data_IF_034348059762
#
_entry.id   IF_034348059762
#
_cell.length_a   1.000
_cell.length_b   1.000
_cell.length_c   1.000
_cell.angle_alpha   90.00
_cell.angle_beta   90.00
_cell.angle_gamma   90.00
#
_symmetry.space_group_name_H-M   'P 1'
#
loop_
_entity.id
_entity.type
_entity.pdbx_description
1 polymer ?
#
# COMPACT_ATOMS: atom_id res chain seq x y z
N UNK A 1 -1.35 14.17 -30.80
CA UNK A 1 -0.98 12.48 -30.14
C UNK A 1 -1.99 12.78 -29.14
N UNK A 2 -2.79 11.60 -28.88
CA UNK A 2 -3.75 11.50 -27.81
C UNK A 2 -3.40 10.33 -26.54
N UNK A 3 -3.57 11.33 -25.42
CA UNK A 3 -3.68 10.54 -24.21
C UNK A 3 -4.90 10.36 -23.17
N UNK A 4 -5.30 9.03 -22.87
CA UNK A 4 -6.37 9.10 -21.64
C UNK A 4 -5.24 9.23 -20.27
N UNK A 5 -5.99 10.10 -19.40
CA UNK A 5 -5.28 10.25 -18.12
C UNK A 5 -6.69 9.48 -17.56
N UNK A 6 -6.49 8.82 -16.18
CA UNK A 6 -6.74 8.12 -15.05
C UNK A 6 -6.66 8.89 -14.28
N UNK A 7 -7.68 9.23 -13.08
CA UNK A 7 -7.89 10.09 -11.80
C UNK A 7 -8.52 9.35 -10.45
N UNK A 8 -8.06 9.07 -9.51
CA UNK A 8 -8.34 8.56 -8.49
C UNK A 8 -8.77 9.48 -7.47
N UNK A 9 -9.75 8.54 -6.11
CA UNK A 9 -9.71 9.18 -5.47
C UNK A 9 -10.18 11.07 -5.43
N UNK A 10 -9.36 11.14 -4.21
CA UNK A 10 -9.61 13.11 -4.25
C UNK A 10 -9.19 13.62 -5.32
N UNK A 11 -8.51 13.09 -6.52
CA UNK A 11 -8.25 13.93 -8.04
C UNK A 11 -9.35 13.71 -8.89
N UNK A 12 -10.17 12.76 -8.91
CA UNK A 12 -11.68 12.45 -9.22
C UNK A 12 -12.40 13.02 -8.78
N UNK A 13 -12.57 13.78 -7.52
CA UNK A 13 -13.62 14.14 -6.91
C UNK A 13 -13.20 15.83 -7.30
N UNK A 14 -12.14 16.21 -7.54
CA UNK A 14 -11.55 17.79 -7.31
C UNK A 14 -12.03 17.78 -9.44
N UNK A 15 -11.76 16.79 -10.18
CA UNK A 15 -12.05 16.97 -11.38
C UNK A 15 -13.68 16.22 -12.12
N UNK A 16 -13.88 16.18 -11.04
CA UNK A 16 -15.67 15.71 -11.39
C UNK A 16 -15.71 14.74 -12.86
N UNK A 17 -14.56 13.76 -12.44
CA UNK A 17 -14.82 12.35 -13.48
C UNK A 17 -13.31 11.47 -13.19
N UNK A 18 -13.91 10.73 -13.45
CA UNK A 18 -12.72 9.24 -13.57
C UNK A 18 -11.65 9.66 -14.42
N UNK A 19 -12.07 9.82 -15.86
CA UNK A 19 -11.56 9.84 -16.99
C UNK A 19 -11.50 10.39 -18.24
N UNK A 20 -10.39 11.50 -18.49
CA UNK A 20 -10.23 12.08 -19.55
C UNK A 20 -9.32 12.23 -20.71
N UNK A 21 -9.66 12.91 -22.32
CA UNK A 21 -8.54 12.82 -22.43
C UNK A 21 -7.77 13.55 -22.85
N UNK A 22 -6.57 13.88 -23.27
CA UNK A 22 -5.45 14.96 -23.40
C UNK A 22 -5.21 14.83 -24.81
N UNK A 23 -4.48 15.99 -25.44
CA UNK A 23 -3.70 16.00 -26.31
C UNK A 23 -2.64 17.01 -26.81
N UNK A 24 -1.73 16.17 -27.16
CA UNK A 24 -0.86 17.41 -27.09
C UNK A 24 0.39 17.28 -25.83
N UNK A 25 0.40 16.05 -25.50
CA UNK A 25 1.04 15.62 -24.18
C UNK A 25 2.61 15.21 -24.74
N UNK A 26 3.50 15.70 -24.01
CA UNK A 26 4.88 14.95 -25.10
C UNK A 26 5.77 13.96 -23.72
N UNK A 27 4.98 14.33 -22.60
CA UNK A 27 5.44 13.67 -21.38
C UNK A 27 4.55 13.61 -20.37
N UNK A 28 4.91 12.59 -19.38
CA UNK A 28 3.72 12.18 -17.77
C UNK A 28 3.45 13.55 -17.25
N UNK A 29 5.09 14.14 -16.71
CA UNK A 29 4.91 15.48 -16.41
C UNK A 29 3.79 16.78 -16.97
N UNK A 30 3.45 16.57 -18.48
CA UNK A 30 2.98 17.63 -19.05
C UNK A 30 1.57 17.59 -18.96
N UNK A 31 1.11 16.28 -18.46
CA UNK A 31 -0.39 15.97 -17.89
C UNK A 31 -0.86 16.91 -16.81
N UNK A 32 -0.02 17.16 -15.43
CA UNK A 32 -0.55 17.82 -14.29
C UNK A 32 -1.18 19.06 -14.57
N UNK A 33 -0.31 19.90 -15.48
CA UNK A 33 -0.19 21.51 -16.06
C UNK A 33 -1.84 21.30 -16.51
N UNK A 34 -2.15 20.36 -16.99
CA UNK A 34 -3.38 20.57 -18.65
C UNK A 34 -4.82 20.02 -18.14
N UNK A 35 -4.50 19.57 -16.42
CA UNK A 35 -5.85 19.14 -15.89
C UNK A 35 -6.75 20.79 -15.41
N UNK A 36 -6.13 21.35 -15.13
CA UNK A 36 -6.29 22.79 -14.45
C UNK A 36 -6.97 22.55 -13.07
N UNK A 37 -6.02 21.63 -12.35
CA UNK A 37 -6.52 21.06 -10.70
C UNK A 37 -5.61 22.05 -9.89
N UNK A 38 -5.02 23.19 -9.81
CA UNK A 38 -4.17 23.69 -9.14
C UNK A 38 -2.50 23.10 -8.78
N UNK A 39 -2.32 23.15 -7.74
CA UNK A 39 -0.95 22.98 -7.44
C UNK A 39 -1.10 21.23 -7.20
N UNK A 40 0.27 20.58 -7.87
CA UNK A 40 0.24 19.66 -7.90
C UNK A 40 0.79 18.45 -6.44
N UNK A 41 -0.22 17.57 -6.17
CA UNK A 41 -0.27 17.10 -4.73
C UNK A 41 1.08 16.49 -4.35
N UNK A 42 1.78 16.74 -3.34
CA UNK A 42 3.14 16.19 -2.80
C UNK A 42 2.95 14.44 -2.84
N UNK A 43 3.62 13.73 -3.46
CA UNK A 43 3.50 12.34 -3.20
C UNK A 43 2.87 11.60 -4.25
N UNK A 44 2.39 12.45 -5.45
CA UNK A 44 1.82 12.16 -6.43
C UNK A 44 3.03 11.31 -7.51
N UNK A 45 2.08 9.92 -7.57
CA UNK A 45 2.96 8.62 -8.29
C UNK A 45 2.18 8.95 -9.90
N UNK A 46 2.78 8.37 -11.00
CA UNK A 46 2.19 8.21 -12.00
C UNK A 46 2.57 6.69 -12.37
N UNK A 47 1.58 6.53 -13.17
CA UNK A 47 1.49 5.38 -14.06
C UNK A 47 1.35 5.24 -15.68
N UNK A 48 2.34 5.04 -16.41
CA UNK A 48 2.06 4.61 -17.83
C UNK A 48 1.44 3.04 -18.36
N UNK A 49 0.57 3.04 -18.83
CA UNK A 49 -0.34 1.81 -18.93
C UNK A 49 -0.50 0.55 -18.61
N UNK A 50 -0.19 1.24 -17.08
CA UNK A 50 -0.04 -0.22 -15.62
C UNK A 50 1.09 -0.04 -14.59
N UNK A 51 2.14 0.35 -15.27
CA UNK A 51 3.20 0.46 -14.83
C UNK A 51 3.83 1.53 -14.13
N UNK A 52 4.69 1.83 -13.45
CA UNK A 52 5.12 2.87 -12.79
C UNK A 52 6.30 3.66 -13.65
N UNK A 53 6.29 4.87 -13.38
CA UNK A 53 7.18 5.99 -15.01
C UNK A 53 7.14 6.83 -13.83
N UNK A 54 8.53 7.37 -14.33
CA UNK A 54 9.35 9.16 -13.65
C UNK A 54 8.32 10.09 -14.61
N UNK A 55 8.59 11.06 -14.09
CA UNK A 55 7.65 12.30 -14.49
C UNK A 55 7.83 12.53 -15.69
N UNK A 56 9.28 12.52 -16.07
CA UNK A 56 9.89 12.77 -17.50
C UNK A 56 9.76 11.11 -18.35
N UNK A 57 9.23 10.50 -18.22
CA UNK A 57 8.79 9.32 -19.34
C UNK A 57 7.83 9.85 -20.60
N UNK A 58 8.19 9.68 -21.79
CA UNK A 58 7.68 9.96 -23.10
C UNK A 58 6.08 9.18 -23.36
N UNK A 59 5.62 10.38 -23.49
CA UNK A 59 3.88 9.09 -24.04
C UNK A 59 4.34 9.61 -25.52
N UNK A 60 3.11 8.06 -25.66
CA UNK A 60 2.73 8.09 -26.90
C UNK A 60 1.31 7.84 -27.18
N UNK A 61 1.00 8.39 -29.03
CA UNK A 61 -0.73 8.10 -29.35
C UNK A 61 -1.36 6.87 -28.71
N UNK A 62 -2.18 7.45 -28.03
CA UNK A 62 -3.55 5.94 -27.64
C UNK A 62 -2.50 5.67 -25.77
N UNK A 63 -1.95 6.45 -25.09
CA UNK A 63 -1.53 5.43 -24.15
C UNK A 63 -2.12 5.65 -22.49
N UNK A 64 -2.29 5.31 -21.76
CA UNK A 64 -3.47 5.64 -20.21
C UNK A 64 -2.01 5.86 -19.00
N UNK A 65 -1.85 7.26 -19.43
CA UNK A 65 -1.82 7.82 -18.18
C UNK A 65 -2.62 7.69 -16.64
N UNK A 66 -2.01 6.73 -15.19
CA UNK A 66 -3.07 6.76 -13.88
C UNK A 66 -1.98 8.17 -13.51
N UNK A 67 -3.13 9.15 -13.01
CA UNK A 67 -2.35 9.83 -12.00
C UNK A 67 -2.94 9.43 -10.22
N UNK A 68 -2.24 8.57 -9.51
CA UNK A 68 -2.27 8.28 -8.48
C UNK A 68 -1.91 9.37 -7.34
N UNK A 69 -3.09 9.86 -6.48
CA UNK A 69 -2.76 10.71 -5.45
C UNK A 69 -2.14 9.80 -4.84
N UNK A 70 -0.87 10.39 -3.79
CA UNK A 70 -1.34 9.50 -2.34
C UNK A 70 -2.40 9.11 -1.44
N UNK A 71 -2.39 8.01 -0.67
CA UNK A 71 -3.53 7.50 -0.32
C UNK A 71 -3.90 8.22 0.90
N UNK A 72 -5.04 9.04 0.49
CA UNK A 72 -5.48 10.28 1.34
C UNK A 72 -6.01 9.45 3.00
N UNK A 73 -5.66 9.12 3.76
CA UNK A 73 -5.50 8.18 5.12
C UNK A 73 -5.17 6.57 5.32
N UNK A 74 -4.57 6.62 4.31
CA UNK A 74 -3.55 5.77 4.27
C UNK A 74 -2.01 5.75 5.20
N UNK A 75 -1.66 4.89 6.42
CA UNK A 75 -0.98 5.15 7.62
C UNK A 75 -0.45 3.98 7.18
N UNK A 76 0.85 4.36 6.88
CA UNK A 76 2.29 3.14 7.07
C UNK A 76 2.90 4.00 7.71
N UNK A 77 3.38 2.45 8.89
CA UNK A 77 3.87 2.42 9.90
C UNK A 77 4.89 1.30 10.03
N UNK A 78 5.77 1.65 10.54
CA UNK A 78 6.71 0.55 11.67
C UNK A 78 6.62 1.06 13.11
N UNK A 79 6.56 0.88 13.59
CA UNK A 79 5.57 0.54 15.41
C UNK A 79 6.84 -0.19 16.30
N UNK A 80 7.63 0.37 16.98
CA UNK A 80 7.98 -0.10 18.20
C UNK A 80 7.18 -0.41 19.43
N UNK A 81 6.18 -1.42 19.45
CA UNK A 81 5.17 -1.64 20.61
C UNK A 81 4.27 -2.38 20.39
N UNK A 82 2.92 -2.63 21.08
CA UNK A 82 1.77 -3.38 20.35
C UNK A 82 0.95 -2.72 19.63
N UNK A 83 0.70 -3.39 18.34
CA UNK A 83 -0.36 -2.71 17.43
C UNK A 83 -1.64 -2.48 17.96
N UNK A 84 -2.56 -1.22 17.36
CA UNK A 84 -3.75 -1.18 18.23
C UNK A 84 -4.53 -1.29 16.61
N UNK A 85 -4.86 -2.64 16.42
CA UNK A 85 -5.82 -3.14 15.34
C UNK A 85 -6.95 -2.54 15.34
N UNK A 86 -7.31 -1.95 16.15
CA UNK A 86 -8.74 -0.81 15.53
C UNK A 86 -8.85 0.82 15.42
N UNK A 87 -7.17 0.53 15.44
CA UNK A 87 -6.88 2.52 15.17
C UNK A 87 -6.79 2.37 13.51
N UNK A 88 -5.69 0.95 13.47
CA UNK A 88 -5.66 1.04 11.94
C UNK A 88 -7.06 0.83 11.14
N UNK A 89 -8.05 0.01 11.37
CA UNK A 89 -9.58 0.04 11.14
C UNK A 89 -10.25 1.43 11.15
N UNK A 90 -10.02 2.43 11.92
CA UNK A 90 -10.31 3.75 11.83
C UNK A 90 -9.69 4.58 10.75
N UNK A 91 -8.37 3.86 10.69
CA UNK A 91 -7.21 4.62 9.71
C UNK A 91 -8.06 4.36 8.11
N UNK A 92 -8.71 3.44 8.09
CA UNK A 92 -9.92 3.68 6.80
C UNK A 92 -10.97 3.70 6.13
N UNK A 93 -11.52 4.19 7.53
CA UNK A 93 -12.97 4.69 7.54
C UNK A 93 -13.07 5.56 6.18
N UNK A 94 -14.51 5.68 5.38
CA UNK A 94 -14.44 6.03 4.19
C UNK A 94 -16.05 6.18 4.12
N UNK A 95 -16.54 7.82 4.04
CA UNK A 95 -18.06 7.45 3.54
C UNK A 95 -18.66 6.50 2.50
N UNK A 96 -17.57 6.41 1.02
CA UNK A 96 -17.51 5.55 0.15
C UNK A 96 -17.27 4.29 -0.02
N UNK A 97 -17.08 4.00 1.26
CA UNK A 97 -16.81 2.34 1.44
C UNK A 97 -17.79 1.65 1.23
N UNK A 98 -18.62 0.51 0.72
CA UNK A 98 -18.92 -0.55 1.23
C UNK A 98 -18.35 -1.40 1.69
N UNK A 99 -17.37 -1.84 2.53
CA UNK A 99 -16.78 -2.79 2.92
C UNK A 99 -15.07 -2.23 3.00
N UNK A 100 -14.83 -2.83 4.48
CA UNK A 100 -13.31 -3.08 5.09
C UNK A 100 -12.86 -4.03 5.39
N UNK A 101 -12.13 -4.57 4.62
CA UNK A 101 -11.32 -5.93 4.90
C UNK A 101 -10.12 -5.57 5.57
N UNK A 102 -9.65 -6.75 6.92
CA UNK A 102 -8.47 -6.83 7.45
C UNK A 102 -8.06 -7.80 7.72
N UNK A 103 -6.58 -7.98 7.71
CA UNK A 103 -5.46 -8.84 7.98
C UNK A 103 -4.91 -8.62 8.99
N UNK A 104 -4.89 -9.46 10.17
CA UNK A 104 -3.96 -9.40 11.54
C UNK A 104 -2.98 -10.68 11.17
N UNK A 105 -1.91 -10.42 11.13
CA UNK A 105 -1.13 -11.55 11.31
C UNK A 105 -0.42 -11.41 12.70
N UNK A 106 -0.42 -12.90 13.73
CA UNK A 106 -0.09 -13.03 14.94
C UNK A 106 1.22 -14.03 15.43
N UNK A 107 2.09 -13.85 16.07
CA UNK A 107 2.73 -14.67 16.79
C UNK A 107 2.37 -16.22 16.60
N UNK A 108 2.59 -17.33 16.67
CA UNK A 108 2.06 -18.68 16.58
C UNK A 108 3.06 -18.78 17.71
N UNK A 109 3.03 -19.96 18.62
CA UNK A 109 3.55 -20.62 19.94
C UNK A 109 4.36 -22.03 18.66
N UNK A 110 3.72 -22.25 17.54
CA UNK A 110 4.73 -23.21 17.35
C UNK A 110 5.13 -22.98 15.52
N UNK A 111 6.18 -23.16 15.06
CA UNK A 111 6.66 -23.03 13.85
C UNK A 111 7.86 -24.17 13.62
N UNK A 112 7.40 -24.95 12.52
CA UNK A 112 8.38 -25.57 11.84
C UNK A 112 8.38 -26.96 12.92
N UNK A 113 7.41 -27.13 13.89
CA UNK A 113 7.66 -28.33 14.69
C UNK A 113 8.41 -27.80 15.70
N UNK A 114 8.77 -26.86 16.29
CA UNK A 114 9.41 -26.33 17.46
C UNK A 114 8.06 -25.49 18.10
N UNK A 115 8.79 -25.41 19.39
CA UNK A 115 8.12 -24.40 20.13
C UNK A 115 8.76 -22.73 20.33
N UNK A 116 8.04 -21.78 19.70
CA UNK A 116 8.51 -20.43 19.20
C UNK A 116 8.30 -19.58 21.02
N UNK A 117 9.32 -19.19 21.57
CA UNK A 117 9.34 -18.33 22.59
C UNK A 117 8.61 -16.87 22.20
N UNK A 118 9.07 -16.54 21.68
CA UNK A 118 8.45 -14.97 20.84
C UNK A 118 9.45 -14.65 19.60
N UNK A 119 9.04 -13.89 18.84
CA UNK A 119 9.58 -13.60 17.19
C UNK A 119 10.41 -11.87 17.69
N UNK A 120 11.39 -11.74 16.87
CA UNK A 120 11.96 -10.33 16.99
C UNK A 120 11.86 -9.73 15.40
N UNK A 121 11.68 -8.87 14.77
CA UNK A 121 11.65 -8.03 13.32
C UNK A 121 12.68 -6.87 13.71
N UNK A 122 13.25 -6.99 12.61
CA UNK A 122 14.17 -5.89 12.46
C UNK A 122 13.30 -5.52 10.61
N UNK A 123 13.84 -4.37 10.23
CA UNK A 123 13.17 -3.34 9.02
C UNK A 123 14.32 -2.35 8.92
N UNK A 124 14.71 -2.65 7.32
CA UNK A 124 15.51 -0.87 7.43
C UNK A 124 14.22 -0.18 6.92
N UNK A 125 14.16 0.97 7.94
CA UNK A 125 13.11 2.06 8.07
C UNK A 125 12.86 2.84 7.16
N UNK A 126 13.76 3.14 6.60
CA UNK A 126 14.26 4.43 5.51
C UNK A 126 14.16 4.04 3.88
N UNK A 127 14.18 2.07 3.91
CA UNK A 127 13.55 1.42 3.07
C UNK A 127 11.99 1.36 3.04
N UNK A 128 11.96 0.68 4.03
CA UNK A 128 10.69 -0.08 4.27
C UNK A 128 9.38 0.76 4.23
N UNK A 129 9.52 2.25 4.61
CA UNK A 129 8.29 3.08 4.36
C UNK A 129 7.69 3.56 3.26
N UNK A 130 9.01 4.21 2.59
CA UNK A 130 8.72 4.46 1.30
C UNK A 130 8.70 3.25 0.04
N UNK A 131 8.50 1.98 0.49
CA UNK A 131 8.53 0.51 -0.29
C UNK A 131 6.87 0.35 0.25
N UNK A 132 6.51 0.47 1.63
CA UNK A 132 5.58 0.50 1.64
C UNK A 132 4.04 1.76 1.46
N UNK A 133 4.57 2.78 1.08
CA UNK A 133 3.69 4.11 0.57
C UNK A 133 3.52 3.60 -0.90
N UNK A 134 4.75 2.94 -1.60
CA UNK A 134 4.37 2.42 -3.33
C UNK A 134 3.23 1.25 -2.95
N UNK A 135 3.53 0.45 -2.21
CA UNK A 135 2.71 -1.15 -2.19
C UNK A 135 1.05 -0.43 -2.38
N UNK A 136 1.37 0.67 -1.30
CA UNK A 136 -0.72 0.94 -1.38
C UNK A 136 -1.38 1.94 -2.61
N UNK A 137 0.10 2.18 -3.23
CA UNK A 137 -0.35 3.16 -4.44
C UNK A 137 -0.46 1.81 -5.61
N UNK A 138 0.02 1.05 -5.75
CA UNK A 138 0.08 0.05 -6.53
C UNK A 138 -1.49 -0.69 -6.20
N UNK A 139 -1.69 -0.98 -5.39
CA UNK A 139 -3.10 -1.72 -4.47
C UNK A 139 -4.21 -0.59 -5.22
N UNK A 140 -4.01 0.21 -5.00
CA UNK A 140 -5.05 1.28 -5.33
C UNK A 140 -5.28 2.01 -7.15
N UNK A 141 -4.25 1.62 -7.60
CA UNK A 141 -4.19 1.48 -9.45
C UNK A 141 -4.78 0.69 -9.50
N UNK A 142 -4.37 -0.75 -9.39
CA UNK A 142 -4.98 -2.15 -9.70
C UNK A 142 -6.48 -2.45 -8.95
N UNK A 143 -6.93 -2.22 -8.02
CA UNK A 143 -8.36 -2.03 -7.23
C UNK A 143 -8.61 -0.93 -7.31
N UNK A 144 -10.17 -0.65 -7.02
CA UNK A 144 -10.87 0.21 -6.83
C UNK A 144 -10.92 0.26 -5.51
N UNK A 145 -10.06 1.59 -4.55
CA UNK A 145 -10.22 1.20 -3.50
C UNK A 145 -10.57 3.05 -2.96
N UNK A 146 -11.02 2.71 -1.56
CA UNK A 146 -11.14 3.76 -0.90
C UNK A 146 -9.65 4.88 -0.11
N UNK A 147 -9.12 3.47 0.92
CA UNK A 147 -7.73 3.80 1.43
C UNK A 147 -7.39 1.92 1.63
N UNK A 148 -6.03 2.74 2.35
CA UNK A 148 -5.46 1.01 2.46
C UNK A 148 -4.44 1.37 3.95
N UNK A 149 -4.33 0.97 5.18
CA UNK A 149 -2.98 1.17 6.23
C UNK A 149 -2.63 0.04 6.37
N UNK A 150 -1.09 0.44 6.63
CA UNK A 150 -0.68 -1.03 7.01
C UNK A 150 0.00 -0.79 7.75
N UNK A 151 0.35 -1.15 9.13
CA UNK A 151 1.09 -0.78 10.47
C UNK A 151 1.87 -2.53 10.85
N UNK A 152 3.08 -2.19 10.89
CA UNK A 152 4.29 -3.33 10.64
C UNK A 152 5.05 -3.74 12.16
N UNK A 153 5.06 -4.35 13.20
CA UNK A 153 5.66 -3.93 14.32
C UNK A 153 7.54 -4.80 13.96
N UNK A 154 8.03 -3.44 14.65
CA UNK A 154 9.52 -3.93 14.62
C UNK A 154 9.88 -4.46 16.10
N UNK A 155 11.13 -4.80 16.11
CA UNK A 155 11.68 -5.62 17.77
C UNK A 155 10.78 -6.68 18.54
N UNK A 156 10.76 -6.39 19.28
CA UNK A 156 10.67 -8.22 19.99
C UNK A 156 8.30 -8.22 20.45
N UNK A 157 8.06 -9.23 19.86
CA UNK A 157 6.72 -9.81 19.66
C UNK A 157 6.33 -11.36 20.35
N UNK A 158 5.51 -11.15 20.97
CA UNK A 158 5.21 -11.62 22.41
C UNK A 158 4.48 -12.95 21.11
N UNK A 159 3.76 -14.29 21.87
CA UNK A 159 2.85 -15.37 21.38
C UNK A 159 1.84 -14.65 21.19
N UNK A 160 0.96 -14.75 20.07
CA UNK A 160 -0.61 -14.06 20.43
C UNK A 160 -0.29 -12.63 19.44
N UNK A 161 0.34 -11.93 20.28
CA UNK A 161 0.48 -10.51 19.46
C UNK A 161 0.39 -10.17 18.16
N UNK A 162 0.15 -9.27 17.64
CA UNK A 162 -0.12 -8.86 16.33
C UNK A 162 1.21 -8.14 15.91
N UNK A 163 1.82 -8.82 14.92
CA UNK A 163 2.66 -8.39 14.31
C UNK A 163 2.85 -7.60 13.17
N UNK A 164 1.42 -7.75 12.59
CA UNK A 164 0.90 -6.90 11.23
C UNK A 164 -0.97 -6.76 11.23
N UNK A 165 -0.88 -5.54 10.92
CA UNK A 165 -2.72 -5.17 10.50
C UNK A 165 -2.15 -4.71 9.49
N UNK A 166 -3.09 -5.08 8.89
CA UNK A 166 -3.59 -4.54 7.15
C UNK A 166 -4.90 -4.03 7.37
N UNK A 167 -5.49 -3.06 6.79
CA UNK A 167 -6.88 -2.49 6.58
C UNK A 167 -6.94 -1.89 4.99
N UNK A 168 -7.77 -2.48 4.30
CA UNK A 168 -8.14 -2.20 3.14
C UNK A 168 -10.19 -1.40 3.19
N UNK A 169 -10.05 -0.26 2.45
CA UNK A 169 -11.91 -0.05 2.57
C UNK A 169 -11.74 0.22 1.04
N UNK A 170 -12.81 -0.47 0.32
CA UNK A 170 -13.44 0.24 -0.71
C UNK A 170 -14.61 0.29 -0.90
N UNK A 171 -15.15 0.39 -2.11
CA UNK A 171 -16.92 0.52 -2.45
C UNK A 171 -17.65 -0.88 -2.67
N UNK A 172 -16.75 -1.46 -3.09
CA UNK A 172 -17.33 -2.80 -2.93
C UNK A 172 -16.35 -4.61 -2.32
N UNK A 173 -16.88 -4.92 -1.62
CA UNK A 173 -16.15 -6.41 -0.79
C UNK A 173 -15.38 -7.11 -1.96
N UNK A 174 -15.77 -7.39 -2.61
CA UNK A 174 -14.60 -7.94 -3.69
C UNK A 174 -13.41 -7.50 -3.81
N UNK A 175 -12.83 -5.90 -4.36
CA UNK A 175 -12.14 -5.10 -3.95
C UNK A 175 -11.53 -5.34 -2.93
N UNK A 176 -11.95 -5.07 -2.31
CA UNK A 176 -10.97 -4.59 -0.52
C UNK A 176 -10.40 -6.44 0.09
N UNK A 177 -11.01 -7.26 -0.08
CA UNK A 177 -10.73 -8.75 -0.39
C UNK A 177 -9.74 -8.76 -1.02
N UNK A 178 -9.78 -8.89 -2.29
CA UNK A 178 -8.53 -8.86 -3.29
C UNK A 178 -7.28 -7.95 -2.69
N UNK A 179 -7.55 -6.92 -2.34
CA UNK A 179 -6.23 -5.73 -1.94
C UNK A 179 -5.64 -5.99 -0.77
N UNK A 180 -6.38 -6.38 0.15
CA UNK A 180 -6.02 -6.95 1.75
C UNK A 180 -5.23 -8.18 1.43
N UNK A 181 -5.36 -8.89 0.69
CA UNK A 181 -4.86 -10.44 0.56
C UNK A 181 -3.70 -10.36 -0.31
N UNK A 182 -3.78 -9.10 -1.82
CA UNK A 182 -3.16 -8.91 -2.39
C UNK A 182 -1.37 -7.90 -1.17
N UNK A 183 -1.86 -7.35 -0.41
CA UNK A 183 -1.03 -6.49 0.68
C UNK A 183 -0.26 -7.35 1.19
N UNK A 184 -0.85 -8.46 1.96
CA UNK A 184 0.18 -9.46 2.78
C UNK A 184 1.24 -9.66 1.83
N UNK A 185 0.60 -10.50 0.63
CA UNK A 185 1.50 -11.44 0.15
C UNK A 185 2.89 -10.49 -0.37
N UNK A 186 2.44 -9.26 -1.31
CA UNK A 186 3.51 -8.77 -1.80
C UNK A 186 4.35 -8.09 -0.51
N UNK A 187 3.71 -7.64 0.84
CA UNK A 187 4.38 -7.01 1.79
C UNK A 187 5.78 -8.36 2.15
N UNK A 188 5.21 -9.40 2.39
CA UNK A 188 5.91 -10.43 2.45
C UNK A 188 7.24 -10.78 1.55
N UNK A 189 7.18 -10.62 0.19
CA UNK A 189 8.13 -11.01 -0.96
C UNK A 189 8.70 -9.43 -0.87
N UNK A 190 8.40 -7.88 -0.40
CA UNK A 190 9.54 -7.21 -1.37
C UNK A 190 9.75 -6.15 0.36
N UNK A 191 9.19 -6.10 1.02
CA UNK A 191 9.62 -5.45 1.99
C UNK A 191 10.58 -5.88 2.81
N UNK A 192 11.76 -4.82 3.17
CA UNK A 192 13.23 -5.20 3.93
C UNK A 192 12.62 -5.30 5.38
N UNK A 193 11.88 -6.44 6.03
CA UNK A 193 11.31 -6.54 6.78
C UNK A 193 12.23 -8.06 7.44
N UNK A 194 12.89 -8.35 8.50
CA UNK A 194 13.42 -9.56 9.17
C UNK A 194 12.78 -10.56 9.93
N UNK A 195 12.58 -11.32 10.19
CA UNK A 195 12.45 -11.75 11.01
C UNK A 195 12.89 -12.98 11.90
N UNK A 196 13.41 -12.93 13.29
CA UNK A 196 14.27 -13.71 14.04
C UNK A 196 13.19 -15.09 14.95
N UNK A 197 12.94 -15.94 14.53
CA UNK A 197 11.95 -16.97 15.39
C UNK A 197 13.47 -17.68 16.48
N UNK A 198 12.91 -17.04 17.85
CA UNK A 198 13.92 -17.63 19.32
C UNK A 198 12.85 -18.91 19.84
N UNK A 199 13.83 -19.91 20.13
CA UNK A 199 13.39 -20.80 20.68
C UNK A 199 13.82 -21.06 21.92
N UNK A 200 13.55 -22.33 22.71
CA UNK A 200 13.90 -22.80 24.29
C UNK A 200 15.56 -22.76 23.42
N UNK A 201 15.69 -23.75 22.74
CA UNK A 201 17.68 -24.31 22.18
C UNK A 201 18.37 -23.03 21.54
N UNK A 202 17.73 -21.70 21.06
CA UNK A 202 18.15 -20.74 20.02
C UNK A 202 17.64 -20.17 19.30
N UNK A 203 18.02 -19.52 18.26
CA UNK A 203 17.64 -18.81 17.46
C UNK A 203 17.62 -18.80 15.79
N UNK A 204 16.92 -18.38 14.68
CA UNK A 204 17.25 -19.00 13.85
C UNK A 204 16.15 -17.37 12.88
N UNK A 205 17.44 -16.58 12.34
CA UNK A 205 16.69 -16.05 10.91
C UNK A 205 15.92 -16.52 10.08
N UNK A 206 14.69 -16.10 9.68
CA UNK A 206 13.39 -16.60 8.77
C UNK A 206 13.72 -15.72 7.95
N UNK A 207 14.31 -16.78 6.31
CA UNK A 207 14.40 -15.61 5.02
C UNK A 207 12.80 -14.99 4.64
N UNK A 208 12.88 -14.42 3.96
CA UNK A 208 11.61 -13.62 3.03
C UNK A 208 10.69 -15.14 2.73
N UNK A 209 9.29 -14.16 3.31
CA UNK A 209 8.41 -15.35 2.49
C UNK A 209 7.63 -16.53 2.80
N UNK A 210 7.99 -16.17 4.39
CA UNK A 210 7.56 -17.20 5.49
C UNK A 210 6.28 -17.08 6.43
#
# INVERSE_FOLDING_TARGET
>A
MRVTVRLFAGLRERAGRARLELEDVATVADVWPRLGLGEEPPGLMYALNREYVAADAALADGDEVALIPPVSGGAFRLVDGPLDVSAVLREVEDPDAGGIASFVGTVRRRSRGREVLHLEYEAYEEMAEPMLERLAAELSARHELCSVAIHHRTGRVEIGEASVAIAVSAPHRAAALAACREAIDTLKETIPLWKKEVYAGGEEWIGRGS
#
